data_IF_788849227856
#
_entry.id   IF_788849227856
#
_cell.length_a   1.000
_cell.length_b   1.000
_cell.length_c   1.000
_cell.angle_alpha   90.00
_cell.angle_beta   90.00
_cell.angle_gamma   90.00
#
_symmetry.space_group_name_H-M   'P 1'
#
loop_
_entity.id
_entity.type
_entity.pdbx_description
1 polymer ?
#
# COMPACT_ATOMS: atom_id res chain seq x y z
N UNK A 1 59.83 -15.47 -40.68
CA UNK A 1 59.28 -16.04 -39.07
C UNK A 1 59.47 -15.06 -38.11
N UNK A 2 58.23 -14.14 -38.05
CA UNK A 2 58.54 -13.37 -36.34
C UNK A 2 57.10 -13.51 -35.82
N UNK A 3 56.77 -13.89 -34.54
CA UNK A 3 55.10 -14.38 -33.91
C UNK A 3 55.17 -12.93 -33.07
N UNK A 4 53.58 -13.10 -32.77
CA UNK A 4 53.14 -12.27 -31.94
C UNK A 4 53.61 -10.71 -31.29
N UNK A 5 52.73 -9.97 -30.54
CA UNK A 5 50.94 -10.66 -29.92
C UNK A 5 50.09 -9.20 -29.89
N UNK A 6 48.95 -9.94 -29.72
CA UNK A 6 47.88 -8.83 -29.90
C UNK A 6 47.59 -8.37 -28.26
N UNK A 7 46.86 -7.10 -27.94
CA UNK A 7 46.83 -6.66 -26.65
C UNK A 7 45.16 -7.06 -26.92
N UNK A 8 44.56 -7.76 -26.23
CA UNK A 8 42.85 -7.55 -26.50
C UNK A 8 42.56 -6.56 -24.93
N UNK A 9 41.91 -5.40 -25.32
CA UNK A 9 41.32 -4.70 -24.43
C UNK A 9 39.69 -5.69 -24.04
N UNK A 10 39.86 -6.13 -23.00
CA UNK A 10 38.46 -6.45 -22.47
C UNK A 10 37.79 -5.54 -21.60
N UNK A 11 36.73 -4.80 -22.24
CA UNK A 11 36.03 -3.52 -22.30
C UNK A 11 35.05 -4.67 -21.19
N UNK A 12 34.75 -4.45 -19.90
CA UNK A 12 33.88 -4.92 -19.25
C UNK A 12 32.13 -4.33 -19.66
N UNK A 13 31.72 -5.56 -19.93
CA UNK A 13 29.92 -5.10 -19.89
C UNK A 13 29.65 -5.37 -18.75
N UNK A 14 29.22 -4.15 -18.13
CA UNK A 14 28.40 -3.85 -17.26
C UNK A 14 27.10 -4.13 -17.58
N UNK A 15 26.68 -5.61 -17.08
CA UNK A 15 25.03 -6.36 -17.97
C UNK A 15 24.13 -5.20 -16.70
N UNK A 16 23.64 -4.08 -17.31
CA UNK A 16 22.72 -3.29 -17.18
C UNK A 16 21.34 -4.10 -17.04
N UNK A 17 20.77 -4.89 -16.51
CA UNK A 17 19.65 -5.80 -16.10
C UNK A 17 19.10 -5.00 -15.78
N UNK A 18 18.03 -4.52 -16.91
CA UNK A 18 16.52 -3.76 -15.95
C UNK A 18 16.13 -4.11 -14.68
N UNK A 19 16.30 -4.28 -13.45
CA UNK A 19 15.12 -4.73 -12.25
C UNK A 19 13.41 -4.52 -13.12
N UNK A 20 13.17 -5.65 -13.75
CA UNK A 20 11.82 -5.77 -14.01
C UNK A 20 10.82 -5.42 -13.21
N UNK A 21 10.23 -3.61 -12.68
CA UNK A 21 9.38 -4.00 -11.44
C UNK A 21 8.06 -4.30 -12.26
N UNK A 22 7.58 -5.56 -11.74
CA UNK A 22 6.77 -6.25 -12.39
C UNK A 22 5.57 -5.78 -11.57
N UNK A 23 4.99 -4.81 -11.86
CA UNK A 23 3.59 -4.21 -10.48
C UNK A 23 2.46 -5.52 -11.37
N UNK A 24 1.88 -6.29 -10.35
CA UNK A 24 1.04 -7.35 -11.41
C UNK A 24 -0.09 -6.46 -10.39
N UNK A 25 -1.32 -6.17 -11.10
CA UNK A 25 -2.50 -5.55 -11.07
C UNK A 25 -3.55 -6.75 -11.04
N UNK A 26 -4.65 -6.74 -10.26
CA UNK A 26 -5.96 -7.18 -10.78
C UNK A 26 -7.09 -6.42 -10.22
N UNK A 27 -7.96 -6.22 -10.63
CA UNK A 27 -9.06 -5.34 -11.00
C UNK A 27 -10.14 -6.10 -9.91
N UNK A 28 -10.72 -5.32 -9.54
CA UNK A 28 -12.06 -5.84 -8.26
C UNK A 28 -13.59 -4.86 -8.54
N UNK A 29 -14.92 -5.35 -8.64
CA UNK A 29 -15.25 -4.32 -8.20
C UNK A 29 -16.70 -4.95 -7.32
N UNK A 30 -17.80 -4.13 -7.21
CA UNK A 30 -18.67 -4.54 -6.23
C UNK A 30 -20.14 -4.34 -6.88
N UNK A 31 -21.00 -4.90 -6.57
CA UNK A 31 -22.72 -5.00 -6.93
C UNK A 31 -23.46 -3.79 -5.88
N UNK A 32 -24.46 -3.33 -6.05
CA UNK A 32 -25.27 -2.73 -5.57
C UNK A 32 -24.77 -1.30 -4.30
N UNK A 33 -23.85 -0.97 -5.38
CA UNK A 33 -23.49 0.45 -5.00
C UNK A 33 -24.15 1.27 -4.63
N UNK A 34 -24.76 2.02 -3.49
CA UNK A 34 -25.59 3.07 -3.48
C UNK A 34 -25.10 4.23 -4.28
N UNK A 35 -25.78 5.47 -4.75
CA UNK A 35 -25.22 6.72 -5.48
C UNK A 35 -23.77 7.44 -4.92
N UNK A 36 -24.08 7.50 -3.27
CA UNK A 36 -23.36 8.03 -2.35
C UNK A 36 -22.25 6.69 -2.33
N UNK A 37 -21.82 6.44 -2.58
CA UNK A 37 -20.94 5.01 -2.48
C UNK A 37 -21.18 4.47 -1.30
N UNK A 38 -20.33 3.53 -0.89
CA UNK A 38 -19.73 2.60 0.28
C UNK A 38 -19.59 3.07 1.20
N UNK A 39 -20.02 2.86 2.90
CA UNK A 39 -19.65 3.46 4.00
C UNK A 39 -18.11 2.69 4.39
N UNK A 40 -18.45 1.62 3.84
CA UNK A 40 -16.79 0.80 4.64
C UNK A 40 -16.65 -0.46 3.31
N UNK A 41 -15.98 -0.70 2.94
CA UNK A 41 -14.98 -2.05 2.47
C UNK A 41 -13.69 -2.85 3.22
N UNK A 42 -13.80 -3.99 3.18
CA UNK A 42 -13.00 -4.98 4.01
C UNK A 42 -12.03 -5.74 2.73
N UNK A 43 -10.93 -5.56 3.01
CA UNK A 43 -9.97 -5.99 2.15
C UNK A 43 -9.08 -7.48 3.03
N UNK A 44 -9.29 -9.03 2.92
CA UNK A 44 -8.39 -9.65 3.60
C UNK A 44 -7.14 -9.98 2.86
N UNK A 45 -6.25 -9.35 3.71
CA UNK A 45 -4.73 -9.65 3.01
C UNK A 45 -4.42 -10.99 3.85
N UNK A 46 -3.92 -12.01 3.20
CA UNK A 46 -2.13 -12.87 3.67
C UNK A 46 -0.78 -12.82 3.15
N UNK A 47 0.04 -12.17 3.76
CA UNK A 47 1.41 -12.53 3.29
C UNK A 47 2.05 -14.04 3.68
N UNK A 48 1.57 -14.72 2.87
CA UNK A 48 2.08 -16.41 3.34
C UNK A 48 3.67 -16.11 3.28
N UNK A 49 4.11 -15.60 2.29
CA UNK A 49 5.51 -15.71 2.39
C UNK A 49 6.17 -14.28 1.48
N UNK A 50 7.51 -13.34 1.73
CA UNK A 50 7.87 -12.47 1.30
C UNK A 50 9.16 -12.22 2.05
N UNK A 51 10.42 -11.82 1.18
CA UNK A 51 11.34 -11.42 2.06
C UNK A 51 11.57 -10.66 3.15
N UNK A 52 11.53 -10.24 4.43
CA UNK A 52 11.24 -9.33 5.18
C UNK A 52 12.81 -8.32 5.15
N UNK A 53 12.33 -7.30 4.45
CA UNK A 53 12.87 -6.47 3.22
C UNK A 53 11.88 -5.32 3.04
N UNK A 54 12.20 -3.54 3.02
CA UNK A 54 11.46 -2.45 2.65
C UNK A 54 11.60 -2.83 1.51
N UNK A 55 10.17 -1.95 0.82
CA UNK A 55 10.24 -2.14 -0.71
C UNK A 55 9.30 -2.72 -1.26
N UNK A 56 8.64 -3.94 -0.77
CA UNK A 56 7.38 -5.01 -0.99
C UNK A 56 6.18 -4.34 -0.93
N UNK A 57 5.37 -4.00 -1.30
CA UNK A 57 3.85 -3.44 -1.43
C UNK A 57 2.61 -4.23 -1.79
N UNK A 58 2.11 -4.60 -0.77
CA UNK A 58 0.60 -5.73 -1.38
C UNK A 58 -0.70 -4.42 -0.65
N UNK A 59 -1.26 -3.93 -1.77
CA UNK A 59 -1.64 -2.81 -1.52
C UNK A 59 -3.40 -2.75 -2.23
N UNK A 60 -4.36 -2.57 -1.85
CA UNK A 60 -5.70 -2.21 -2.19
C UNK A 60 -5.86 -0.93 -2.65
N UNK A 61 -6.27 -0.42 -3.80
CA UNK A 61 -6.77 0.79 -4.14
C UNK A 61 -7.95 0.60 -4.61
N UNK A 62 -8.73 1.89 -4.29
CA UNK A 62 -10.58 2.08 -4.26
C UNK A 62 -10.40 3.32 -4.25
N UNK A 63 -11.70 3.63 -4.92
CA UNK A 63 -11.88 5.47 -5.91
C UNK A 63 -12.83 5.92 -4.45
N UNK A 64 -13.38 7.18 -4.56
CA UNK A 64 -14.29 7.70 -3.89
C UNK A 64 -15.33 8.35 -4.62
N UNK A 65 -16.20 8.53 -4.24
CA UNK A 65 -17.60 9.18 -5.35
C UNK A 65 -17.17 10.91 -5.21
N UNK A 66 -16.96 11.53 -6.16
CA UNK A 66 -16.81 12.83 -6.37
C UNK A 66 -15.11 13.13 -5.94
N UNK A 67 -14.77 12.15 -5.91
CA UNK A 67 -13.21 12.35 -5.92
C UNK A 67 -11.89 11.63 -6.70
N UNK A 68 -11.02 10.94 -5.98
CA UNK A 68 -9.73 11.06 -6.27
C UNK A 68 -10.02 9.06 -5.93
N UNK A 69 -8.39 8.86 -5.47
CA UNK A 69 -8.74 7.36 -5.11
C UNK A 69 -7.56 7.42 -3.74
N UNK A 70 -8.26 6.44 -2.79
CA UNK A 70 -6.48 5.90 -1.57
C UNK A 70 -6.37 4.75 -2.03
N UNK A 71 -5.60 4.18 -1.02
CA UNK A 71 -5.14 2.79 -0.59
C UNK A 71 -5.18 2.54 0.63
N UNK A 72 -4.84 1.19 0.46
CA UNK A 72 -4.74 0.12 2.26
C UNK A 72 -3.76 -0.47 1.99
N UNK A 73 -3.03 -1.24 2.82
CA UNK A 73 -2.14 -2.41 2.67
C UNK A 73 -1.07 -2.88 3.68
N UNK A 74 -0.57 -4.03 3.11
CA UNK A 74 0.62 -3.93 3.83
C UNK A 74 2.28 -4.30 3.92
N UNK A 75 2.94 -3.67 3.91
CA UNK A 75 4.12 -4.32 3.81
C UNK A 75 5.48 -4.77 4.82
N UNK A 76 6.09 -5.56 3.87
CA UNK A 76 6.99 -6.35 4.90
C UNK A 76 7.74 -5.43 5.73
N UNK A 77 8.69 -5.46 6.27
CA UNK A 77 9.65 -4.90 6.94
C UNK A 77 10.88 -5.90 7.58
N UNK A 78 12.22 -5.19 7.38
CA UNK A 78 13.08 -6.01 8.40
C UNK A 78 12.65 -6.23 9.87
N UNK A 79 13.02 -7.92 10.81
CA UNK A 79 12.89 -8.36 11.47
C UNK A 79 13.14 -6.77 12.76
N UNK A 80 12.26 -6.75 13.75
CA UNK A 80 12.70 -6.24 15.07
C UNK A 80 12.92 -6.79 16.01
N UNK A 81 14.02 -7.14 16.99
CA UNK A 81 14.14 -8.02 17.72
C UNK A 81 13.77 -9.61 17.96
N UNK A 82 14.49 -10.03 16.68
CA UNK A 82 13.71 -11.31 16.04
C UNK A 82 12.55 -11.68 15.77
N UNK A 83 11.48 -10.33 15.81
CA UNK A 83 10.29 -11.03 15.36
C UNK A 83 9.76 -10.27 13.82
N UNK A 84 9.04 -11.18 13.04
CA UNK A 84 8.54 -10.41 11.54
C UNK A 84 7.80 -8.92 11.94
N UNK A 85 8.11 -8.00 11.13
CA UNK A 85 7.27 -6.76 11.15
C UNK A 85 6.14 -5.94 9.94
N UNK A 86 5.19 -6.05 10.26
CA UNK A 86 4.41 -5.60 9.49
C UNK A 86 4.04 -3.96 9.23
N UNK A 87 3.93 -3.51 8.61
CA UNK A 87 3.79 -2.36 8.37
C UNK A 87 2.51 -2.07 7.17
N UNK A 88 1.78 -1.64 8.42
CA UNK A 88 0.25 -1.12 7.50
C UNK A 88 0.25 -0.06 7.42
N UNK A 89 -0.36 0.38 5.61
CA UNK A 89 -0.43 1.64 4.92
C UNK A 89 -1.99 1.96 5.13
N UNK A 90 -2.38 3.18 4.91
CA UNK A 90 -3.77 3.83 4.16
C UNK A 90 -3.36 5.22 4.01
N UNK A 91 -3.97 5.46 3.17
CA UNK A 91 -3.52 6.82 2.01
C UNK A 91 -4.67 7.20 1.73
N UNK A 92 -4.75 8.46 1.26
CA UNK A 92 -5.59 9.25 0.44
C UNK A 92 -4.60 9.97 -0.68
N UNK A 93 -4.85 10.06 -1.92
CA UNK A 93 -3.99 10.69 -2.81
C UNK A 93 -4.98 12.19 -3.25
N UNK A 94 -6.18 12.59 -2.43
CA UNK A 94 -7.15 13.64 -2.76
C UNK A 94 -6.32 14.85 -1.83
N UNK A 95 -6.02 15.97 -2.86
CA UNK A 95 -5.78 17.12 -2.97
C UNK A 95 -6.90 17.52 -1.21
N UNK A 96 -6.45 18.48 -0.75
CA UNK A 96 -7.60 19.29 0.52
C UNK A 96 -7.83 17.98 1.69
N UNK A 97 -7.48 16.68 1.53
CA UNK A 97 -7.49 15.68 2.82
C UNK A 97 -6.36 16.66 4.25
N UNK A 98 -7.12 15.96 4.84
CA UNK A 98 -6.63 16.40 6.32
C UNK A 98 -6.52 15.45 7.38
N UNK A 99 -5.77 15.57 8.50
CA UNK A 99 -5.38 14.55 9.48
C UNK A 99 -5.07 15.10 10.43
N UNK A 100 -5.56 14.64 11.88
CA UNK A 100 -5.08 15.29 13.34
C UNK A 100 -4.44 13.86 13.65
N UNK A 101 -4.13 12.88 13.11
CA UNK A 101 -3.95 11.37 13.42
C UNK A 101 -2.59 11.44 13.85
N UNK A 102 -2.30 10.92 14.92
CA UNK A 102 -0.41 10.84 14.93
C UNK A 102 0.42 10.15 13.92
N UNK A 103 -0.57 8.33 13.51
CA UNK A 103 -0.17 7.63 12.46
C UNK A 103 0.26 8.75 11.13
N UNK A 104 -0.44 10.14 10.87
CA UNK A 104 -0.53 10.20 9.68
C UNK A 104 0.35 11.72 9.59
N UNK A 105 0.67 12.05 8.51
CA UNK A 105 1.25 13.45 7.71
C UNK A 105 0.35 14.04 6.36
N UNK A 106 0.92 14.99 6.35
CA UNK A 106 -0.19 15.90 5.02
C UNK A 106 1.28 15.15 3.56
N UNK A 107 0.69 15.03 2.99
CA UNK A 107 1.48 13.98 1.10
C UNK A 107 1.29 13.05 1.32
N UNK A 108 0.98 12.27 -0.21
CA UNK A 108 1.03 11.16 0.01
C UNK A 108 1.90 10.88 -1.49
N UNK A 109 3.07 9.97 -0.85
CA UNK A 109 3.91 9.51 -1.49
C UNK A 109 4.73 10.57 -2.59
N UNK A 110 4.96 11.82 -1.81
CA UNK A 110 5.67 13.03 -2.69
C UNK A 110 4.57 13.91 -2.72
N UNK A 111 3.15 13.34 -3.18
CA UNK A 111 2.04 14.16 -4.16
C UNK A 111 0.92 15.00 -3.22
N UNK A 112 -0.07 15.07 -3.21
CA UNK A 112 -0.79 16.12 -2.69
C UNK A 112 -1.71 14.44 -1.94
N UNK A 113 -2.34 14.85 -0.82
CA UNK A 113 -3.27 14.02 0.00
C UNK A 113 -2.76 13.92 1.36
N UNK A 114 -2.58 12.86 2.45
CA UNK A 114 -2.49 12.15 3.28
C UNK A 114 -1.72 10.26 3.24
N UNK A 115 -0.31 10.51 3.75
CA UNK A 115 -0.25 9.17 4.02
C UNK A 115 -0.47 8.62 5.33
N UNK A 116 -0.74 7.62 6.23
CA UNK A 116 -0.50 6.84 7.36
C UNK A 116 -0.28 5.96 6.98
N UNK A 117 0.66 5.48 8.19
CA UNK A 117 1.11 4.08 8.46
C UNK A 117 1.54 3.76 10.04
N UNK A 118 1.36 2.53 10.41
CA UNK A 118 1.63 2.25 12.05
C UNK A 118 2.51 0.52 11.35
N UNK A 119 3.36 -0.09 12.11
CA UNK A 119 3.83 -1.14 12.29
C UNK A 119 3.63 -1.54 13.54
N UNK A 120 3.71 -3.60 13.43
CA UNK A 120 3.68 -4.09 15.01
C UNK A 120 4.29 -5.03 14.30
N UNK A 121 4.66 -6.03 15.40
CA UNK A 121 4.97 -7.53 15.19
C UNK A 121 3.69 -7.95 14.40
N UNK A 122 3.91 -8.64 13.52
CA UNK A 122 3.25 -9.26 12.12
C UNK A 122 3.48 -11.13 11.90
N UNK A 123 2.63 -11.52 12.01
CA UNK A 123 2.74 -13.06 11.44
C UNK A 123 2.18 -13.38 10.22
N UNK A 124 3.54 -14.00 9.79
CA UNK A 124 2.93 -14.22 8.31
C UNK A 124 2.39 -15.91 7.92
N UNK A 125 1.58 -16.07 7.00
CA UNK A 125 0.60 -16.69 6.88
C UNK A 125 -0.85 -16.57 7.77
N UNK A 126 -0.78 -15.19 8.19
CA UNK A 126 -1.99 -15.13 8.85
C UNK A 126 -2.60 -13.97 7.95
N UNK A 127 -4.39 -14.09 7.85
CA UNK A 127 -4.92 -13.39 7.59
C UNK A 127 -5.22 -12.05 8.30
N UNK A 128 -5.29 -10.78 7.74
CA UNK A 128 -5.35 -9.73 8.36
C UNK A 128 -6.36 -8.69 7.17
N UNK A 129 -7.47 -8.76 8.09
CA UNK A 129 -8.74 -7.69 7.57
C UNK A 129 -8.96 -6.41 7.80
N UNK A 130 -7.97 -5.74 6.17
CA UNK A 130 -7.89 -4.24 6.00
C UNK A 130 -9.49 -3.49 5.83
N UNK A 131 -9.75 -3.30 7.26
CA UNK A 131 -11.26 -2.62 6.98
C UNK A 131 -10.63 -1.07 6.87
N UNK A 132 -11.61 -0.40 5.72
CA UNK A 132 -11.26 1.19 5.46
C UNK A 132 -13.22 1.48 5.78
N UNK A 133 -13.17 2.31 6.54
CA UNK A 133 -14.68 2.82 6.87
C UNK A 133 -14.96 4.42 7.93
N UNK A 134 -15.43 4.70 7.13
CA UNK A 134 -15.78 6.02 7.57
C UNK A 134 -17.40 5.84 8.89
N UNK A 135 -16.85 6.58 10.09
CA UNK A 135 -17.90 6.97 10.96
C UNK A 135 -18.93 8.18 10.75
N UNK A 136 -19.01 8.79 9.17
CA UNK A 136 -19.61 10.24 8.67
C UNK A 136 -18.36 11.17 9.06
N UNK A 137 -18.93 12.58 8.57
CA UNK A 137 -18.12 13.68 8.46
C UNK A 137 -16.83 13.37 7.40
N UNK A 138 -16.63 12.57 6.48
CA UNK A 138 -15.92 12.63 5.41
C UNK A 138 -14.51 12.19 6.10
N UNK A 139 -14.45 11.73 7.37
CA UNK A 139 -13.51 10.53 8.25
C UNK A 139 -13.43 9.15 7.78
N UNK A 140 -12.69 9.06 7.26
CA UNK A 140 -12.28 7.73 7.00
C UNK A 140 -11.06 6.92 8.24
N UNK A 141 -11.23 5.80 8.49
CA UNK A 141 -10.11 5.19 9.10
C UNK A 141 -9.91 4.02 8.75
N UNK A 142 -8.75 3.69 8.45
CA UNK A 142 -8.05 2.43 8.03
C UNK A 142 -7.50 1.90 8.89
N UNK A 143 -7.96 -0.01 9.42
CA UNK A 143 -7.73 -0.77 10.88
C UNK A 143 -7.21 -2.26 9.90
N UNK A 144 -6.06 -2.47 10.39
CA UNK A 144 -6.20 -3.98 10.20
C UNK A 144 -6.30 -5.01 11.26
N UNK A 145 -7.15 -5.97 10.77
CA UNK A 145 -7.41 -6.77 11.91
C UNK A 145 -7.50 -7.96 11.49
N UNK A 146 -6.16 -8.82 13.24
CA UNK A 146 -5.64 -9.83 13.25
C UNK A 146 -7.38 -11.10 13.00
N UNK A 147 -7.73 -11.89 12.75
CA UNK A 147 -8.48 -12.62 12.15
C UNK A 147 -8.26 -13.55 13.28
N UNK A 148 -7.21 -14.53 13.76
CA UNK A 148 -7.10 -14.90 14.88
C UNK A 148 -7.48 -14.59 16.02
N UNK A 149 -6.77 -13.44 16.37
CA UNK A 149 -6.66 -12.32 17.57
C UNK A 149 -8.24 -11.63 17.59
N UNK A 150 -8.75 -11.52 17.09
CA UNK A 150 -9.71 -10.00 16.74
C UNK A 150 -8.99 -9.02 17.07
N UNK A 151 -7.43 -8.61 17.34
CA UNK A 151 -6.95 -7.52 17.46
C UNK A 151 -7.11 -6.91 16.50
N UNK A 152 -7.33 -5.92 16.78
CA UNK A 152 -7.52 -4.44 16.01
C UNK A 152 -6.91 -3.04 16.27
N UNK A 153 -5.84 -2.86 14.71
CA UNK A 153 -4.24 -2.55 14.97
C UNK A 153 -5.23 -0.73 13.91
N UNK A 154 -5.10 -0.04 14.92
CA UNK A 154 -5.25 1.55 14.17
C UNK A 154 -4.37 1.97 13.08
N UNK A 155 -4.41 2.11 12.00
CA UNK A 155 -3.30 2.36 11.02
C UNK A 155 -3.27 3.81 10.80
N UNK A 156 -4.31 4.58 10.90
CA UNK A 156 -4.90 5.42 10.78
C UNK A 156 -6.05 6.24 10.33
N UNK A 157 -6.01 7.65 9.95
CA UNK A 157 -7.19 8.28 9.73
C UNK A 157 -6.72 9.63 9.32
N UNK A 158 -7.99 10.28 8.06
CA UNK A 158 -7.68 11.08 7.76
C UNK A 158 -9.16 11.75 7.10
N UNK A 159 -9.68 12.77 7.20
CA UNK A 159 -10.63 13.60 6.50
C UNK A 159 -10.85 13.91 5.20
N UNK A 160 -11.83 13.34 3.82
CA UNK A 160 -11.24 14.20 2.96
C UNK A 160 -12.32 15.08 2.76
N UNK A 161 -11.55 16.04 1.41
CA UNK A 161 -12.82 17.20 1.28
C UNK A 161 -13.92 17.15 0.63
N UNK A 162 -14.08 18.33 1.01
CA UNK A 162 -15.77 18.46 1.02
C UNK A 162 -16.35 18.03 -0.83
N UNK A 163 -17.01 17.60 -1.30
CA UNK A 163 -17.39 16.61 -2.27
C UNK A 163 -17.52 15.39 -2.50
N UNK A 164 -16.49 14.92 -2.23
CA UNK A 164 -16.21 13.35 -1.58
C UNK A 164 -17.20 12.84 -0.81
N UNK A 165 -17.65 11.78 -1.43
CA UNK A 165 -18.53 10.87 -0.81
C UNK A 165 -17.84 9.56 -0.66
N UNK A 166 -18.49 8.37 -0.42
CA UNK A 166 -18.45 6.57 -0.31
C UNK A 166 -17.74 6.30 -0.81
N UNK A 167 -17.14 5.13 -0.60
CA UNK A 167 -16.37 4.00 -2.02
C UNK A 167 -17.35 3.78 -3.02
N UNK A 168 -16.46 4.01 -4.68
CA UNK A 168 -17.30 4.33 -5.79
C UNK A 168 -16.91 2.66 -5.86
N UNK A 169 -18.07 2.41 -7.39
CA UNK A 169 -18.13 0.99 -7.58
C UNK A 169 -16.84 0.24 -8.52
N UNK A 170 -16.00 1.34 -9.26
CA UNK A 170 -14.99 1.21 -10.07
C UNK A 170 -13.87 0.23 -10.28
N UNK A 171 -13.48 -0.29 -10.73
CA UNK A 171 -12.39 -1.37 -10.28
C UNK A 171 -11.40 -0.79 -9.95
N UNK A 172 -11.25 -1.34 -8.78
CA UNK A 172 -10.16 -1.12 -7.75
C UNK A 172 -9.19 -1.84 -7.76
N UNK A 173 -7.76 -1.59 -7.85
CA UNK A 173 -6.70 -2.22 -7.95
C UNK A 173 -6.03 -3.17 -6.40
N UNK A 174 -5.71 -4.54 -7.03
CA UNK A 174 -4.60 -5.18 -6.35
C UNK A 174 -3.41 -5.07 -6.82
N UNK A 175 -2.33 -4.13 -6.20
CA UNK A 175 -1.11 -4.30 -6.67
C UNK A 175 0.23 -5.21 -5.87
N UNK A 176 0.68 -5.39 -6.62
CA UNK A 176 1.53 -6.39 -5.93
C UNK A 176 2.92 -6.14 -6.37
N UNK A 177 3.88 -5.78 -5.94
CA UNK A 177 5.32 -4.99 -5.67
C UNK A 177 5.46 -3.85 -6.63
N UNK A 178 6.01 -3.17 -5.77
CA UNK A 178 6.72 -1.85 -6.27
C UNK A 178 7.79 -1.75 -5.20
N UNK A 179 9.58 -1.93 -5.99
CA UNK A 179 10.43 -1.76 -5.11
C UNK A 179 10.38 -0.31 -4.64
N UNK A 180 10.06 0.07 -3.75
CA UNK A 180 10.13 1.47 -2.88
C UNK A 180 12.13 1.49 -3.07
N UNK A 181 12.92 1.11 -3.76
CA UNK A 181 13.67 2.32 -4.03
C UNK A 181 14.24 4.18 -4.39
N UNK A 182 14.43 4.53 -3.39
CA UNK A 182 13.91 5.88 -3.38
C UNK A 182 12.44 6.88 -3.23
N UNK A 183 12.31 7.30 -1.68
CA UNK A 183 12.23 8.26 -1.45
C UNK A 183 12.85 8.44 -0.21
#
# INVERSE_FOLDING_TARGET
MKFTASLSVVASLISLLPLAEALVGSSWSVTNVPTAGLTDITFPLTIVQADHISGYYFAQQFGFVGSGIGYTGLQPRPDQNGKPVLHGVFSSFIGGSTTADPNCHSGADGGAGVSCSFEWNGVYGRTYNLEVATPGNRLWVGTAIDTVTKQRIHIGSFTLPAGAQGIQKQPGRICRVVPLERW
#
